data_IF_977401246690
#
_entry.id   IF_977401246690
#
_cell.length_a   1.000
_cell.length_b   1.000
_cell.length_c   1.000
_cell.angle_alpha   90.00
_cell.angle_beta   90.00
_cell.angle_gamma   90.00
#
_symmetry.space_group_name_H-M   'P 1'
#
loop_
_entity.id
_entity.type
_entity.pdbx_description
1 polymer ?
#
# COMPACT_ATOMS: atom_id res chain seq x y z
N UNK A 1 -5.50 6.87 6.09
CA UNK A 1 -5.32 8.25 7.30
C UNK A 1 -5.44 9.69 7.04
N UNK A 2 -5.69 10.47 7.77
CA UNK A 2 -6.63 12.05 7.42
C UNK A 2 -7.86 11.97 6.52
N UNK A 3 -8.90 11.05 6.88
CA UNK A 3 -9.87 10.82 6.20
C UNK A 3 -9.60 10.38 4.33
N UNK A 4 -8.52 9.85 3.72
CA UNK A 4 -8.12 9.20 2.94
C UNK A 4 -7.60 8.20 2.78
N UNK A 5 -7.37 7.35 1.82
CA UNK A 5 -6.91 6.49 1.44
C UNK A 5 -5.68 6.79 0.87
N UNK A 6 -4.58 6.54 1.45
CA UNK A 6 -2.99 7.27 1.12
C UNK A 6 -2.55 5.79 -0.05
N UNK A 7 -2.19 6.40 -1.04
CA UNK A 7 -2.05 4.94 -2.38
C UNK A 7 -1.40 4.72 -2.95
N UNK A 8 -0.44 3.40 -2.97
CA UNK A 8 0.63 3.15 -3.92
C UNK A 8 0.38 1.94 -5.07
N UNK A 9 0.71 2.07 -6.18
CA UNK A 9 0.47 1.29 -7.02
C UNK A 9 2.11 0.08 -6.66
N UNK A 10 2.08 -1.13 -6.53
CA UNK A 10 3.26 -2.44 -6.01
C UNK A 10 3.40 -2.86 -7.34
N UNK A 11 3.87 -2.94 -8.45
CA UNK A 11 4.13 -3.80 -9.76
C UNK A 11 4.30 -5.16 -9.20
N UNK A 12 4.47 -5.55 -8.26
CA UNK A 12 4.84 -6.74 -8.19
C UNK A 12 4.20 -7.12 -6.89
N UNK A 13 3.70 -8.61 -6.08
CA UNK A 13 2.90 -9.03 -4.85
C UNK A 13 3.63 -8.25 -3.68
N UNK A 14 3.12 -7.56 -2.83
CA UNK A 14 3.48 -7.26 -1.25
C UNK A 14 4.69 -7.89 -1.04
N UNK A 15 6.17 -7.83 -0.05
CA UNK A 15 6.44 -8.94 0.54
C UNK A 15 5.87 -9.19 1.53
N UNK A 16 5.97 -10.45 0.86
CA UNK A 16 5.69 -11.65 2.43
C UNK A 16 6.94 -11.85 3.17
N UNK A 17 8.47 -11.59 3.20
CA UNK A 17 9.15 -12.18 3.85
C UNK A 17 10.12 -10.84 3.70
N UNK A 18 10.77 -10.98 5.44
CA UNK A 18 12.06 -10.02 4.93
C UNK A 18 13.27 -10.21 4.17
N UNK A 19 13.73 -9.35 3.60
CA UNK A 19 14.56 -9.11 2.37
C UNK A 19 14.21 -8.99 1.14
N UNK A 20 13.52 -9.40 0.70
CA UNK A 20 12.85 -8.43 -0.47
C UNK A 20 12.32 -7.44 -0.40
N UNK A 21 12.76 -6.45 -0.76
CA UNK A 21 12.00 -4.92 -1.47
C UNK A 21 11.46 -5.04 -2.64
N UNK A 22 10.55 -4.28 -2.75
CA UNK A 22 9.31 -3.64 -4.11
C UNK A 22 9.30 -2.42 -3.96
N UNK A 23 8.88 -2.19 -5.58
CA UNK A 23 9.02 -0.66 -5.72
C UNK A 23 7.01 -0.65 -5.47
N UNK A 24 7.47 0.95 -4.84
CA UNK A 24 6.05 1.50 -4.57
C UNK A 24 5.64 2.98 -5.03
N UNK A 25 4.78 3.01 -6.09
CA UNK A 25 4.61 4.22 -6.88
C UNK A 25 3.66 4.97 -5.97
N UNK A 26 3.55 6.16 -5.41
CA UNK A 26 2.91 7.03 -5.19
C UNK A 26 1.67 7.31 -5.89
N UNK A 27 0.25 7.23 -5.95
CA UNK A 27 -0.94 7.41 -6.78
C UNK A 27 -1.29 8.52 -5.87
N UNK A 28 -2.53 8.95 -6.65
CA UNK A 28 -3.31 9.98 -5.82
C UNK A 28 -4.09 9.98 -4.50
N UNK A 29 -4.68 10.21 -3.86
CA UNK A 29 -5.43 9.90 -2.91
C UNK A 29 -6.88 9.11 -3.00
N UNK A 30 -7.19 8.09 -2.60
CA UNK A 30 -8.82 7.74 -2.87
C UNK A 30 -9.59 7.75 -1.45
N UNK A 31 -10.98 7.81 -1.97
CA UNK A 31 -11.65 8.09 -0.74
C UNK A 31 -11.61 6.64 0.15
N UNK A 32 -12.01 6.81 0.62
CA UNK A 32 -12.01 5.53 2.18
C UNK A 32 -13.14 4.53 1.91
N UNK A 33 -13.76 4.75 1.02
CA UNK A 33 -14.86 3.93 0.64
C UNK A 33 -14.42 2.99 -0.37
N UNK A 34 -13.38 3.46 -0.89
CA UNK A 34 -12.89 3.07 -2.35
C UNK A 34 -12.31 1.32 -1.65
N UNK A 35 -11.60 1.34 -0.09
CA UNK A 35 -10.83 0.38 -0.03
C UNK A 35 -11.99 -0.69 0.20
N UNK A 36 -13.23 -0.53 -0.10
CA UNK A 36 -14.22 -1.51 -0.03
C UNK A 36 -14.66 -2.00 -1.60
N UNK A 37 -14.20 -1.51 -2.65
CA UNK A 37 -14.86 -1.41 -3.69
C UNK A 37 -14.36 -3.16 -4.35
N UNK A 38 -14.99 -3.74 -4.99
CA UNK A 38 -14.31 -4.75 -5.87
C UNK A 38 -15.10 -4.91 -7.24
N UNK A 39 -14.74 -4.90 -8.28
CA UNK A 39 -15.76 -4.67 -9.50
C UNK A 39 -14.48 -4.71 -10.69
N UNK A 40 -15.29 -4.25 -11.95
CA UNK A 40 -14.30 -4.08 -13.46
C UNK A 40 -14.51 -2.32 -13.22
N UNK A 41 -13.96 -2.01 -13.61
CA UNK A 41 -13.42 -0.15 -13.71
C UNK A 41 -13.68 -0.54 -15.80
N UNK A 42 -14.34 0.42 -16.21
CA UNK A 42 -14.59 0.52 -17.82
C UNK A 42 -13.43 0.91 -18.17
N UNK A 43 -13.60 0.15 -19.12
CA UNK A 43 -12.19 0.63 -20.03
C UNK A 43 -12.18 2.31 -20.27
N UNK A 44 -10.89 2.80 -21.08
CA UNK A 44 -10.80 4.26 -20.71
C UNK A 44 -10.84 5.30 -19.75
N UNK A 45 -11.26 4.66 -18.45
CA UNK A 45 -11.74 5.30 -16.69
C UNK A 45 -9.73 4.99 -16.13
N UNK A 46 -9.58 6.03 -15.45
CA UNK A 46 -8.52 5.60 -14.77
C UNK A 46 -8.21 4.71 -13.87
N UNK A 47 -7.48 3.82 -13.85
CA UNK A 47 -7.47 2.09 -12.73
C UNK A 47 -8.57 1.57 -13.89
N UNK A 48 -8.64 1.32 -15.10
CA UNK A 48 -9.59 0.49 -15.36
C UNK A 48 -8.95 -1.19 -16.30
N UNK A 49 -9.82 -1.89 -15.54
CA UNK A 49 -9.70 -3.40 -15.63
C UNK A 49 -10.38 -3.68 -14.28
N UNK A 50 -9.67 -5.27 -13.94
CA UNK A 50 -10.73 -5.96 -12.51
C UNK A 50 -10.05 -4.87 -11.29
N UNK A 51 -11.02 -4.98 -10.41
CA UNK A 51 -10.03 -4.85 -9.16
C UNK A 51 -11.04 -5.50 -7.34
N UNK A 52 -9.62 -6.58 -7.74
CA UNK A 52 -10.24 -7.36 -6.12
C UNK A 52 -9.30 -6.83 -5.06
N UNK A 53 -10.07 -7.53 -3.69
CA UNK A 53 -9.85 -7.12 -2.43
C UNK A 53 -8.27 -8.66 -2.36
N UNK A 54 -7.26 -8.10 -2.83
CA UNK A 54 -6.02 -9.45 -2.60
C UNK A 54 -5.92 -9.42 -1.16
N UNK A 55 -5.92 -7.98 -0.10
CA UNK A 55 -5.46 -8.58 1.35
C UNK A 55 -6.82 -6.97 2.18
N UNK A 56 -7.19 -7.03 3.38
CA UNK A 56 -7.91 -6.04 4.21
C UNK A 56 -7.57 -6.56 5.49
N UNK A 57 -6.95 -5.38 5.98
CA UNK A 57 -6.96 -5.62 7.54
C UNK A 57 -6.90 -4.11 8.30
N UNK A 58 -6.40 -4.13 9.61
CA UNK A 58 -6.02 -3.31 10.43
C UNK A 58 -4.53 -2.59 9.93
N UNK A 59 -4.23 -1.17 10.37
CA UNK A 59 -2.97 -1.31 10.90
C UNK A 59 -2.67 -0.13 11.96
N UNK A 60 -1.59 -0.19 12.17
CA UNK A 60 -0.78 0.98 13.53
C UNK A 60 -0.08 1.72 12.79
N UNK A 61 0.19 2.48 12.71
CA UNK A 61 1.29 3.50 12.44
C UNK A 61 2.25 3.87 13.36
N UNK A 62 3.28 3.78 13.45
CA UNK A 62 4.47 3.89 14.45
C UNK A 62 5.54 5.12 14.20
N UNK A 63 5.84 5.26 13.39
CA UNK A 63 6.44 6.26 12.64
C UNK A 63 5.79 7.38 11.25
N UNK A 64 5.95 8.27 11.33
CA UNK A 64 6.07 9.35 9.98
C UNK A 64 7.12 10.29 10.18
N UNK A 65 7.66 10.23 9.11
CA UNK A 65 8.78 11.18 9.07
C UNK A 65 8.51 11.84 7.68
N UNK A 66 9.47 12.52 7.25
CA UNK A 66 9.29 13.01 5.54
C UNK A 66 10.26 11.87 4.81
N UNK A 67 8.96 11.38 3.87
CA UNK A 67 9.33 10.52 3.18
C UNK A 67 9.68 8.78 3.94
N UNK A 68 9.32 8.85 5.17
CA UNK A 68 8.97 7.57 5.60
C UNK A 68 8.10 7.17 6.18
N UNK A 69 7.37 6.05 6.33
CA UNK A 69 6.42 5.26 6.81
C UNK A 69 6.90 3.92 7.35
N UNK A 70 6.55 3.93 9.15
CA UNK A 70 6.98 2.35 9.38
C UNK A 70 5.62 2.13 10.23
N UNK A 71 5.04 1.18 9.65
CA UNK A 71 3.84 0.52 9.92
C UNK A 71 3.62 -1.00 10.08
N UNK A 72 2.58 -1.14 11.19
CA UNK A 72 2.61 -2.73 11.42
C UNK A 72 0.92 -3.00 11.02
N UNK A 73 1.05 -4.37 10.09
CA UNK A 73 -0.15 -4.58 9.51
C UNK A 73 -0.65 -5.95 10.07
N UNK A 74 -1.88 -5.65 10.30
CA UNK A 74 -2.85 -7.13 10.70
C UNK A 74 -3.86 -7.36 9.80
N UNK A 75 -3.51 -7.54 8.69
CA UNK A 75 -4.30 -8.27 7.80
C UNK A 75 -4.21 -10.17 7.25
N UNK A 76 -4.74 -10.56 6.84
CA UNK A 76 -4.89 -12.10 6.55
C UNK A 76 -3.53 -12.68 5.83
N UNK A 77 -3.43 -11.95 4.61
CA UNK A 77 -1.43 -12.17 3.92
C UNK A 77 -0.88 -11.12 4.84
N UNK A 78 -0.61 -9.92 4.74
CA UNK A 78 0.38 -9.37 5.14
C UNK A 78 0.03 -8.61 6.80
N UNK A 79 0.80 -9.58 7.47
CA UNK A 79 1.47 -9.17 8.93
C UNK A 79 2.41 -8.83 8.99
N UNK A 80 2.26 -7.86 10.49
CA UNK A 80 4.20 -7.71 10.52
C UNK A 80 4.11 -6.45 10.68
N UNK A 81 5.39 -5.84 10.74
CA UNK A 81 6.03 -4.82 10.67
C UNK A 81 7.15 -4.37 9.44
N UNK A 82 6.26 -2.90 8.25
CA UNK A 82 7.08 -2.76 7.16
C UNK A 82 7.38 -1.12 7.16
N UNK A 83 8.06 -0.94 6.53
CA UNK A 83 8.98 0.31 6.22
C UNK A 83 8.13 0.46 4.65
N UNK A 84 8.03 2.17 4.62
CA UNK A 84 7.70 2.71 3.06
C UNK A 84 9.01 3.85 3.02
N UNK A 85 9.45 3.99 2.24
CA UNK A 85 10.67 5.04 2.15
C UNK A 85 11.01 5.61 0.90
N UNK A 86 10.87 6.91 0.99
CA UNK A 86 10.54 7.92 -0.25
C UNK A 86 11.74 7.90 -0.88
N UNK A 87 12.27 7.26 -1.85
CA UNK A 87 13.65 6.92 -2.69
C UNK A 87 13.64 8.87 -3.17
N UNK A 88 12.81 8.62 -4.20
CA UNK A 88 12.94 10.22 -5.44
C UNK A 88 11.32 10.53 -5.37
N UNK A 89 10.99 11.22 -5.40
CA UNK A 89 9.68 11.66 -6.36
C UNK A 89 8.22 11.01 -5.41
N UNK A 90 8.07 10.21 -6.91
CA UNK A 90 6.40 9.32 -6.59
C UNK A 90 7.40 8.05 -5.99
N UNK A 91 8.52 7.56 -6.40
CA UNK A 91 9.20 6.62 -6.42
C UNK A 91 9.32 6.13 -4.47
N UNK A 92 8.97 5.15 -3.86
CA UNK A 92 9.06 4.35 -2.87
C UNK A 92 9.69 3.02 -2.81
N UNK A 93 10.16 2.13 -1.53
CA UNK A 93 10.68 1.51 -1.89
C UNK A 93 9.79 0.90 -0.07
N UNK A 94 9.59 -0.41 -0.72
CA UNK A 94 8.83 -1.11 0.25
C UNK A 94 9.20 -2.73 0.87
N UNK A 95 8.75 -2.79 2.16
CA UNK A 95 9.54 -4.04 2.50
C UNK A 95 9.25 -4.30 4.04
N UNK A 96 9.52 -5.79 4.31
CA UNK A 96 9.30 -6.43 5.67
C UNK A 96 10.54 -5.75 6.57
N UNK A 97 10.00 -5.15 7.67
CA UNK A 97 11.40 -5.54 8.82
C UNK A 97 10.96 -5.89 10.15
N UNK A 98 9.86 -6.07 10.42
CA UNK A 98 9.51 -7.17 11.85
C UNK A 98 8.62 -7.91 11.68
N UNK A 99 8.58 -9.33 12.46
CA UNK A 99 7.31 -9.56 12.66
C UNK A 99 6.21 -8.75 13.12
#
# INVERSE_FOLDING_TARGET
>A
MEGVARSWAVPKEPPGERGVRRLAIMQPDHAVEYMEFEGIIPEGEYGAGKVEIWDKGRYALEDRGKGKLLVSFEGRRLRGRYLLLNTAGKQWLFFKTGE
#
